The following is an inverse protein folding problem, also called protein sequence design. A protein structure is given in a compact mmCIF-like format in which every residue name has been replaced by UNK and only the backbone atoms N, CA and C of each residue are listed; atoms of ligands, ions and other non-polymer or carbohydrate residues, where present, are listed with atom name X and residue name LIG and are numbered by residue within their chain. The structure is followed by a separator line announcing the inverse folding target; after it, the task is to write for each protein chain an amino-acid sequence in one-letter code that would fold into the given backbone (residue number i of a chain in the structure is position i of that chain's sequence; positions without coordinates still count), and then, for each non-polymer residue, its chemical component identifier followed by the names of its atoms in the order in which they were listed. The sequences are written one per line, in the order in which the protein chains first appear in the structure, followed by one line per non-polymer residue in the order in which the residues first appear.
data_IF_817725914469
#
_entry.id   IF_817725914469
#
_cell.length_a   1.000
_cell.length_b   1.000
_cell.length_c   1.000
_cell.angle_alpha   90.00
_cell.angle_beta   90.00
_cell.angle_gamma   90.00
#
_symmetry.space_group_name_H-M   'P 1'
#
loop_
_entity.id
_entity.type
_entity.pdbx_description
1 polymer ?
#
# COMPACT_ATOMS: atom_id res chain seq x y z
N UNK A 1 9.90 -19.14 -8.30
CA UNK A 1 9.35 -18.00 -8.31
C UNK A 1 10.28 -17.17 -6.99
N UNK A 2 11.00 -15.73 -6.85
CA UNK A 2 11.75 -14.97 -6.47
C UNK A 2 10.71 -13.65 -5.85
N UNK A 3 10.82 -13.36 -4.53
CA UNK A 3 10.68 -12.27 -4.28
C UNK A 3 10.57 -10.91 -4.90
N UNK A 4 11.98 -10.71 -4.79
CA UNK A 4 12.64 -10.02 -5.86
C UNK A 4 11.98 -9.86 -7.35
N UNK A 5 11.39 -10.81 -7.87
CA UNK A 5 10.91 -10.51 -8.82
C UNK A 5 9.60 -9.34 -9.32
N UNK A 6 9.31 -9.44 -7.97
CA UNK A 6 8.18 -8.34 -7.98
C UNK A 6 8.30 -6.96 -7.85
N UNK A 7 9.33 -6.80 -7.45
CA UNK A 7 10.26 -5.53 -6.59
C UNK A 7 10.76 -4.34 -7.87
N UNK A 8 9.84 -3.45 -8.74
CA UNK A 8 10.46 -2.62 -9.27
C UNK A 8 11.62 -1.84 -9.20
N UNK A 9 12.48 -1.39 -9.58
CA UNK A 9 13.66 -0.25 -8.90
C UNK A 9 12.67 0.83 -8.34
N UNK A 10 13.26 1.15 -6.68
CA UNK A 10 12.79 2.48 -6.20
C UNK A 10 11.80 2.31 -5.71
N UNK A 11 10.73 0.96 -5.56
CA UNK A 11 9.73 0.32 -5.11
C UNK A 11 10.07 0.19 -3.39
N UNK A 12 11.07 -0.03 -2.74
CA UNK A 12 11.47 -0.15 -1.26
C UNK A 12 11.60 1.61 -0.72
N UNK A 13 11.22 1.77 0.24
CA UNK A 13 11.03 3.22 0.76
C UNK A 13 11.29 3.04 2.65
N UNK A 14 11.66 3.63 2.84
CA UNK A 14 11.88 3.90 4.47
C UNK A 14 11.41 5.17 4.97
N UNK A 15 10.62 5.95 5.87
CA UNK A 15 9.83 7.30 5.85
C UNK A 15 9.68 7.33 7.35
N UNK A 16 9.68 8.42 7.83
CA UNK A 16 9.60 8.71 9.33
C UNK A 16 8.89 8.81 10.07
N UNK A 17 7.44 9.45 9.49
CA UNK A 17 6.18 9.04 9.71
C UNK A 17 5.11 9.29 8.71
N UNK A 18 3.89 8.95 8.83
CA UNK A 18 2.74 9.81 8.13
C UNK A 18 1.68 10.27 9.07
N UNK A 19 1.22 11.42 8.45
CA UNK A 19 -0.10 12.16 8.62
C UNK A 19 -0.69 10.90 9.64
N UNK A 20 -1.44 10.34 8.83
CA UNK A 20 -2.29 9.52 9.16
C UNK A 20 -2.78 8.09 7.86
N UNK A 21 -3.34 7.21 8.20
CA UNK A 21 -3.48 5.92 7.53
C UNK A 21 -3.74 5.75 6.12
N UNK A 22 -4.28 7.25 5.97
CA UNK A 22 -4.40 7.66 4.19
C UNK A 22 -3.28 7.55 3.68
N UNK A 23 -2.09 9.03 4.30
CA UNK A 23 -0.99 9.02 3.65
C UNK A 23 0.20 7.95 3.46
N UNK A 24 0.00 6.78 4.59
CA UNK A 24 0.70 5.45 5.00
C UNK A 24 0.45 4.32 3.40
N UNK A 25 -0.91 4.81 3.26
CA UNK A 25 -1.33 3.93 2.31
C UNK A 25 -0.50 4.79 0.69
N UNK A 26 -0.60 5.55 0.55
CA UNK A 26 -0.34 6.38 -0.61
C UNK A 26 1.47 6.16 -0.47
N UNK A 27 1.68 5.88 0.81
CA UNK A 27 3.57 5.85 -0.10
C UNK A 27 3.72 4.79 0.01
N UNK A 28 3.15 3.59 0.71
CA UNK A 28 2.73 2.16 -0.04
C UNK A 28 2.87 1.87 -1.32
N UNK A 29 1.62 3.33 -2.24
CA UNK A 29 1.43 2.72 -3.44
C UNK A 29 2.15 3.61 -4.70
N UNK A 30 3.16 4.43 -4.12
CA UNK A 30 3.57 6.10 -4.88
C UNK A 30 4.48 5.41 -6.32
N UNK A 31 5.65 4.26 -5.67
CA UNK A 31 6.20 3.65 -6.33
C UNK A 31 5.62 2.89 -7.62
N UNK A 32 4.42 2.05 -7.50
CA UNK A 32 3.95 1.40 -8.03
C UNK A 32 2.65 2.32 -9.49
N UNK A 33 2.70 3.40 -8.61
CA UNK A 33 1.64 4.43 -9.91
C UNK A 33 2.64 4.89 -10.43
N UNK A 34 4.06 5.52 -9.94
CA UNK A 34 4.98 6.27 -11.24
C UNK A 34 5.36 5.05 -12.11
N UNK A 35 5.14 4.03 -12.11
CA UNK A 35 5.65 3.09 -12.81
C UNK A 35 4.55 2.39 -13.38
N UNK A 36 3.46 3.43 -13.67
CA UNK A 36 1.95 2.30 -14.01
C UNK A 36 2.20 0.58 -13.89
N UNK A 37 2.49 0.24 -12.96
CA UNK A 37 1.51 -0.77 -12.13
C UNK A 37 -0.05 -0.72 -11.97
N UNK A 38 -0.19 0.73 -11.27
CA UNK A 38 -1.11 0.74 -11.16
C UNK A 38 -2.04 1.85 -11.03
N UNK A 39 -3.44 2.69 -11.23
CA UNK A 39 -4.12 4.03 -11.31
C UNK A 39 -4.48 4.42 -9.44
N UNK A 40 -4.53 5.30 -10.20
CA UNK A 40 -5.34 6.24 -8.78
C UNK A 40 -6.27 5.55 -8.37
N UNK A 41 -7.33 5.07 -9.12
CA UNK A 41 -8.48 4.58 -9.14
C UNK A 41 -7.95 3.09 -7.61
N UNK A 42 -6.88 2.36 -8.03
CA UNK A 42 -6.00 1.50 -6.69
C UNK A 42 -6.32 1.97 -5.76
N UNK A 43 -5.44 2.75 -5.70
CA UNK A 43 -5.09 3.61 -4.36
C UNK A 43 -6.50 4.31 -3.39
N UNK A 44 -7.39 4.41 -4.49
CA UNK A 44 -8.52 4.76 -3.55
C UNK A 44 -9.67 4.27 -3.72
N UNK A 45 -9.65 2.82 -4.23
CA UNK A 45 -10.39 1.96 -3.49
C UNK A 45 -9.75 0.74 -2.74
N UNK A 46 -8.57 1.18 -2.20
CA UNK A 46 -7.63 0.50 -0.88
C UNK A 46 -8.26 1.36 0.27
N UNK A 47 -8.71 3.15 -0.04
CA UNK A 47 -8.74 3.70 1.44
C UNK A 47 -10.34 3.48 1.47
N UNK A 48 -11.10 3.39 0.41
CA UNK A 48 -12.69 3.05 0.70
C UNK A 48 -12.96 2.28 0.99
N UNK A 49 -12.49 1.01 0.39
CA UNK A 49 -12.67 -0.47 1.46
C UNK A 49 -12.28 -0.19 2.91
N UNK A 50 -10.91 0.49 3.29
CA UNK A 50 -10.77 0.54 4.50
C UNK A 50 -11.99 1.47 4.98
N UNK A 51 -12.15 2.73 5.01
CA UNK A 51 -13.12 3.43 5.34
C UNK A 51 -14.43 2.82 5.98
N UNK A 52 -14.90 1.93 4.94
CA UNK A 52 -16.68 1.18 4.99
C UNK A 52 -16.16 -0.23 5.32
N UNK A 53 -15.36 -0.88 5.50
CA UNK A 53 -14.79 -2.18 6.10
C UNK A 53 -13.63 -2.71 6.88
N UNK A 54 -13.26 -1.80 7.22
CA UNK A 54 -11.73 -1.49 8.08
C UNK A 54 -10.53 -1.85 7.24
N UNK A 55 -9.56 -2.33 8.34
CA UNK A 55 -8.26 -2.74 7.69
C UNK A 55 -8.47 -3.80 7.62
N UNK A 56 -9.08 -4.62 6.27
CA UNK A 56 -8.69 -6.12 5.99
C UNK A 56 -7.30 -6.82 5.85
N UNK A 57 -6.53 -6.01 5.29
CA UNK A 57 -5.42 -6.02 5.29
C UNK A 57 -3.74 -6.27 5.97
N UNK A 58 -4.12 -6.17 7.40
CA UNK A 58 -3.45 -6.35 8.80
C UNK A 58 -3.51 -8.15 9.12
N UNK A 59 -1.83 -7.99 8.75
CA UNK A 59 -1.42 -9.93 8.45
C UNK A 59 -0.62 -9.80 10.15
N UNK A 60 -0.54 -8.84 10.52
CA UNK A 60 -0.21 -9.23 12.19
C UNK A 60 0.24 -7.47 13.14
N UNK A 61 0.37 -7.68 14.14
CA UNK A 61 0.28 -6.17 14.49
C UNK A 61 1.86 -5.50 14.15
N UNK A 62 1.65 -4.29 13.38
CA UNK A 62 2.54 -3.74 12.88
C UNK A 62 2.88 -3.94 11.57
N UNK A 63 2.20 -5.01 10.43
CA UNK A 63 2.14 -5.47 9.57
C UNK A 63 0.96 -5.31 8.91
N UNK A 64 1.26 -4.53 8.04
CA UNK A 64 0.13 -4.08 6.79
C UNK A 64 0.49 -4.97 5.31
N UNK A 65 -0.47 -4.91 4.65
CA UNK A 65 -0.55 -5.77 3.03
C UNK A 65 -1.58 -4.64 2.51
N UNK A 66 -1.53 -3.65 2.14
CA UNK A 66 -2.88 -2.89 1.20
C UNK A 66 -2.49 -3.03 0.30
N UNK A 67 -4.01 -3.40 -0.74
CA UNK A 67 -4.09 -3.91 -1.98
C UNK A 67 -5.71 -4.16 -2.29
N UNK A 68 -6.03 -3.65 -3.60
CA UNK A 68 -7.31 -4.04 -4.01
C UNK A 68 -7.44 -5.19 -4.90
N UNK A 69 -8.72 -5.55 -5.32
CA UNK A 69 -8.82 -6.35 -6.89
C UNK A 69 -8.32 -5.96 -7.73
N UNK A 70 -7.84 -6.87 -8.70
CA UNK A 70 -7.18 -6.10 -9.68
C UNK A 70 -8.05 -5.15 -11.19
N UNK A 71 -9.58 -5.58 -10.66
CA UNK A 71 -10.39 -4.56 -11.51
C UNK A 71 -10.18 -3.14 -10.97
N UNK A 72 -10.09 -2.91 -9.65
CA UNK A 72 -9.73 -1.67 -9.44
C UNK A 72 -9.01 -0.78 -10.13
N UNK A 73 -8.10 -1.57 -11.25
CA UNK A 73 -7.34 -0.58 -11.66
C UNK A 73 -5.43 -0.72 -11.46
N UNK A 74 -5.21 -2.07 -11.39
CA UNK A 74 -4.29 -2.90 -11.36
C UNK A 74 -3.96 -2.96 -12.93
N UNK A 75 -2.59 -2.78 -13.47
CA UNK A 75 -2.39 -2.58 -15.03
C UNK A 75 -1.34 -3.80 -14.89
N UNK A 76 -0.14 -4.27 -14.00
CA UNK A 76 0.64 -4.77 -13.66
C UNK A 76 0.91 -5.71 -12.58
N UNK A 77 1.62 -7.08 -12.71
CA UNK A 77 1.71 -7.20 -11.12
C UNK A 77 3.49 -7.13 -10.40
N UNK A 78 3.00 -6.43 -9.43
CA UNK A 78 4.17 -5.88 -8.16
C UNK A 78 4.18 -5.58 -7.21
N UNK A 79 5.11 -5.10 -6.53
CA UNK A 79 5.07 -5.20 -5.07
C UNK A 79 5.44 -3.75 -4.68
N UNK A 80 5.11 -3.11 -3.45
CA UNK A 80 6.20 -2.15 -2.74
C UNK A 80 6.22 -2.79 -1.38
N UNK A 81 7.50 -2.19 -0.53
CA UNK A 81 7.36 -2.09 0.70
C UNK A 81 8.16 -0.78 1.21
N UNK A 82 6.88 -0.12 2.40
CA UNK A 82 7.39 0.78 2.91
C UNK A 82 7.56 1.03 4.02
N UNK A 83 8.45 1.53 5.05
CA UNK A 83 8.89 1.24 6.57
C UNK A 83 8.61 2.40 6.86
N UNK A 84 7.64 2.40 7.82
CA UNK A 84 7.62 3.77 8.77
C UNK A 84 7.92 3.84 10.07
N UNK A 85 9.10 4.45 10.44
CA UNK A 85 9.70 4.51 11.69
C UNK A 85 8.74 5.06 12.91
N UNK A 86 8.01 6.30 13.01
CA UNK A 86 6.78 5.98 13.52
C UNK A 86 5.66 5.32 12.88
N UNK A 87 5.25 4.35 13.37
CA UNK A 87 3.80 3.53 12.93
C UNK A 87 2.52 4.41 12.95
N UNK A 88 1.98 4.38 12.11
CA UNK A 88 0.61 4.57 12.09
C UNK A 88 -0.70 4.04 12.78
N UNK A 89 -1.87 4.25 13.15
CA UNK A 89 -2.82 3.80 13.92
C UNK A 89 -3.83 3.68 12.18
N UNK A 90 -4.35 2.46 11.81
CA UNK A 90 -5.60 2.42 11.16
C UNK A 90 -7.00 2.40 12.36
N UNK A 91 -7.73 3.07 11.56
CA UNK A 91 -9.25 2.76 12.21
C UNK A 91 -9.84 1.33 12.27
N UNK A 92 -9.72 0.98 13.73
CA UNK A 92 -10.10 -0.10 14.45
C UNK A 92 -9.24 -1.20 15.23
N UNK A 93 -7.42 -0.49 14.96
CA UNK A 93 -7.01 -0.99 16.34
C UNK A 93 -6.93 0.16 17.42
#
# INVERSE_FOLDING_TARGET
MRLSDYFPESSISVIHSAKDWQEAIDFSMVSLLDKNYISENYIQAIKDSTINNGPYYILAPGVAMPHARPECGALKTGMSLTLLEQGVLFSGE
#
